data_IF_392611100520
#
_entry.id   IF_392611100520
#
_cell.length_a   1.000
_cell.length_b   1.000
_cell.length_c   1.000
_cell.angle_alpha   90.00
_cell.angle_beta   90.00
_cell.angle_gamma   90.00
#
_symmetry.space_group_name_H-M   'P 1'
#
loop_
_entity.id
_entity.type
_entity.pdbx_description
1 polymer ?
#
# COMPACT_ATOMS: atom_id res chain seq x y z
N UNK A 1 12.02 -14.56 -41.95
CA UNK A 1 11.60 -15.02 -40.36
C UNK A 1 11.90 -14.55 -39.12
N UNK A 2 11.27 -12.79 -38.87
CA UNK A 2 11.41 -12.51 -37.90
C UNK A 2 10.49 -12.86 -36.74
N UNK A 3 11.07 -13.36 -35.58
CA UNK A 3 10.89 -14.06 -34.54
C UNK A 3 10.52 -12.95 -33.50
N UNK A 4 9.05 -12.74 -33.08
CA UNK A 4 8.77 -11.61 -31.87
C UNK A 4 9.12 -12.23 -30.85
N UNK A 5 9.87 -12.09 -30.13
CA UNK A 5 10.39 -12.41 -28.33
C UNK A 5 9.20 -11.09 -27.74
N UNK A 6 8.46 -12.26 -27.15
CA UNK A 6 7.53 -11.66 -26.75
C UNK A 6 7.86 -11.49 -24.91
N UNK A 7 8.80 -10.02 -24.90
CA UNK A 7 9.32 -9.29 -23.86
C UNK A 7 8.72 -9.33 -22.85
N UNK A 8 9.17 -10.23 -22.02
CA UNK A 8 9.13 -10.69 -20.27
C UNK A 8 8.32 -9.09 -19.78
N UNK A 9 6.51 -9.76 -19.33
CA UNK A 9 6.19 -8.76 -18.55
C UNK A 9 7.07 -8.22 -17.68
N UNK A 10 6.57 -6.90 -17.84
CA UNK A 10 7.69 -5.90 -16.47
C UNK A 10 7.19 -6.77 -15.51
N UNK A 11 7.88 -7.64 -14.35
CA UNK A 11 6.90 -8.30 -13.51
C UNK A 11 7.29 -6.48 -12.20
N UNK A 12 6.36 -6.16 -12.28
CA UNK A 12 5.52 -5.36 -11.41
C UNK A 12 6.33 -5.22 -10.03
N UNK A 13 7.76 -5.57 -9.99
CA UNK A 13 7.99 -5.26 -8.47
C UNK A 13 6.47 -4.62 -7.26
N UNK A 14 6.05 -5.86 -6.32
CA UNK A 14 4.96 -5.17 -5.78
C UNK A 14 5.32 -3.37 -5.12
N UNK A 15 5.02 -2.78 -5.53
CA UNK A 15 5.04 -1.02 -5.79
C UNK A 15 5.25 -1.11 -3.96
N UNK A 16 6.41 -1.09 -3.39
CA UNK A 16 6.48 -1.61 -2.20
C UNK A 16 5.44 0.52 -1.32
N UNK A 17 4.38 -0.08 -0.97
CA UNK A 17 3.37 0.83 -0.71
C UNK A 17 3.61 0.82 0.99
N UNK A 18 5.20 0.91 1.84
CA UNK A 18 5.03 0.48 3.04
C UNK A 18 5.30 -0.29 3.67
N UNK A 19 4.57 -0.77 5.03
CA UNK A 19 4.69 -1.16 6.02
C UNK A 19 3.03 -0.62 6.90
N UNK A 20 1.96 -1.44 7.34
CA UNK A 20 1.35 -0.63 7.85
C UNK A 20 0.86 -1.48 8.77
N UNK A 21 -0.16 -0.56 10.37
CA UNK A 21 -0.48 -1.26 11.38
C UNK A 21 -1.61 -1.22 11.05
N UNK A 22 -2.75 -2.31 11.62
CA UNK A 22 -4.17 -2.06 10.93
C UNK A 22 -4.27 -2.77 12.93
N UNK A 23 -5.85 -2.24 13.25
CA UNK A 23 -6.90 -2.70 14.34
C UNK A 23 -7.35 -3.60 14.22
N UNK A 24 -7.21 -4.98 14.79
CA UNK A 24 -8.17 -5.44 15.05
C UNK A 24 -9.26 -5.39 15.41
N UNK A 25 -9.01 -5.15 16.72
CA UNK A 25 -9.83 -4.77 18.32
C UNK A 25 -8.94 -3.94 18.87
N UNK A 26 -9.92 -3.22 20.09
CA UNK A 26 -9.01 -2.68 21.03
C UNK A 26 -7.90 -2.43 21.60
N UNK A 27 -7.31 -3.89 21.72
CA UNK A 27 -6.03 -4.15 22.48
C UNK A 27 -5.43 -4.98 21.09
N UNK A 28 -5.53 -5.39 19.75
CA UNK A 28 -5.03 -6.08 18.73
C UNK A 28 -4.86 -5.49 17.84
N UNK A 29 -3.69 -5.41 16.84
CA UNK A 29 -2.88 -4.86 15.76
C UNK A 29 -2.49 -6.13 15.47
N UNK A 30 -2.69 -5.96 13.40
CA UNK A 30 -1.95 -6.88 12.47
C UNK A 30 -0.56 -5.68 11.95
N UNK A 31 0.79 -6.26 12.35
CA UNK A 31 1.20 -5.39 10.98
C UNK A 31 2.25 -6.22 9.74
N UNK A 32 2.06 -5.75 8.77
CA UNK A 32 2.50 -6.54 7.59
C UNK A 32 2.76 -5.28 6.22
N UNK A 33 3.37 -5.87 5.75
CA UNK A 33 3.97 -5.29 3.93
C UNK A 33 2.46 -4.54 3.27
N UNK A 34 2.17 -3.60 2.36
CA UNK A 34 0.96 -3.28 2.48
C UNK A 34 0.84 -3.64 0.53
N UNK A 35 0.13 -4.57 0.17
CA UNK A 35 -0.05 -4.93 -0.99
C UNK A 35 -1.26 -4.37 -2.12
N UNK A 36 -1.92 -3.06 -1.06
CA UNK A 36 -2.67 -2.54 -1.96
C UNK A 36 -3.16 -1.43 -1.12
N UNK A 37 -3.56 -0.14 -1.47
CA UNK A 37 -4.47 1.08 -1.03
C UNK A 37 -5.54 1.20 -1.61
N UNK A 38 -6.51 1.81 -0.82
CA UNK A 38 -7.82 1.78 -1.21
C UNK A 38 -8.18 3.43 -1.29
N UNK A 39 -8.78 4.09 -2.20
CA UNK A 39 -9.11 5.77 -2.36
C UNK A 39 -9.35 6.17 -1.21
N UNK A 40 -10.60 5.17 -0.04
CA UNK A 40 -10.81 6.07 1.03
C UNK A 40 -9.79 5.82 2.46
N UNK A 41 -8.39 5.04 1.87
CA UNK A 41 -7.77 5.28 2.73
C UNK A 41 -7.55 4.16 3.38
N UNK A 42 -8.19 2.99 3.03
CA UNK A 42 -8.32 1.44 3.86
C UNK A 42 -6.80 1.01 3.33
N UNK A 43 -6.15 0.19 3.48
CA UNK A 43 -5.08 -0.43 2.90
C UNK A 43 -5.37 -2.23 3.21
N UNK A 44 -4.71 -2.83 2.56
CA UNK A 44 -4.44 -4.25 2.29
C UNK A 44 -3.21 -4.68 3.08
N UNK A 45 -3.13 -5.41 3.93
CA UNK A 45 -1.29 -6.05 4.05
C UNK A 45 -1.68 -7.28 4.25
N UNK A 46 -0.37 -7.64 4.07
CA UNK A 46 -0.07 -9.39 4.32
C UNK A 46 0.39 -9.61 5.65
N UNK A 47 -0.47 -10.55 6.51
CA UNK A 47 0.32 -10.82 7.81
C UNK A 47 1.44 -12.25 7.79
N UNK A 48 1.21 -12.67 6.11
CA UNK A 48 2.04 -14.08 6.62
C UNK A 48 0.90 -15.69 6.97
N UNK A 49 -0.02 -14.94 7.21
CA UNK A 49 -1.14 -15.85 7.47
C UNK A 49 -2.34 -15.77 6.79
N UNK A 50 -2.36 -14.63 6.13
CA UNK A 50 -3.34 -14.43 5.53
C UNK A 50 -3.58 -13.02 4.68
N UNK A 51 -4.71 -11.86 3.69
CA UNK A 51 -5.02 -10.68 4.13
C UNK A 51 -5.68 -10.13 4.92
N UNK A 52 -5.08 -9.10 5.46
CA UNK A 52 -6.17 -8.33 6.14
C UNK A 52 -6.41 -6.85 5.97
N UNK A 53 -7.46 -6.41 6.16
CA UNK A 53 -8.10 -4.74 4.86
C UNK A 53 -8.64 -3.80 6.66
N UNK A 54 -7.87 -2.70 6.49
CA UNK A 54 -8.34 -2.10 7.43
C UNK A 54 -7.78 -0.93 7.31
N UNK A 55 -8.04 0.24 8.08
CA UNK A 55 -7.67 1.28 8.51
C UNK A 55 -6.38 1.59 9.00
N UNK A 56 -4.85 1.81 8.93
CA UNK A 56 -3.87 2.61 9.64
C UNK A 56 -4.13 3.07 10.45
N UNK A 57 -3.33 2.43 11.57
CA UNK A 57 -3.34 2.83 12.89
C UNK A 57 -2.99 4.09 12.86
N UNK A 58 -2.40 5.17 12.14
CA UNK A 58 -1.31 6.18 12.45
C UNK A 58 0.04 5.82 11.93
N UNK A 59 0.69 6.19 10.98
CA UNK A 59 2.42 5.51 11.25
C UNK A 59 2.39 5.86 9.34
N UNK A 60 1.92 6.45 8.06
CA UNK A 60 1.86 6.46 7.13
C UNK A 60 1.48 7.36 6.64
N UNK A 61 2.84 8.60 6.96
CA UNK A 61 2.43 9.78 5.98
C UNK A 61 2.33 9.62 4.90
N UNK A 62 0.93 10.11 4.35
CA UNK A 62 0.29 9.96 3.00
C UNK A 62 1.50 10.80 2.25
N UNK A 63 2.46 9.94 1.47
CA UNK A 63 3.33 10.91 0.67
C UNK A 63 2.73 11.69 -0.22
N UNK A 64 2.51 13.10 0.43
CA UNK A 64 1.91 14.21 -0.09
C UNK A 64 2.70 14.61 -1.69
N UNK A 65 1.56 13.95 -2.48
CA UNK A 65 2.17 14.46 -3.85
C UNK A 65 2.54 15.81 -4.26
N UNK A 66 3.88 15.55 -5.06
CA UNK A 66 4.62 16.61 -5.64
C UNK A 66 3.41 18.03 -6.47
N UNK A 67 2.52 17.29 -6.53
CA UNK A 67 1.69 18.12 -7.26
C UNK A 67 0.45 18.67 -5.95
N UNK A 68 0.65 18.63 -5.16
CA UNK A 68 -0.27 19.03 -3.64
C UNK A 68 0.13 20.75 -4.22
N UNK A 69 -1.03 21.27 -4.30
CA UNK A 69 -1.06 22.68 -4.06
C UNK A 69 -0.27 23.13 -2.30
N UNK A 70 0.40 23.87 -2.46
CA UNK A 70 1.04 24.17 -1.35
C UNK A 70 -0.06 25.34 -0.02
N UNK A 71 -0.98 25.13 -0.29
CA UNK A 71 -2.44 25.91 0.69
C UNK A 71 -2.93 24.85 1.75
N UNK A 72 -2.55 23.44 1.64
CA UNK A 72 -2.82 22.95 3.11
C UNK A 72 -1.89 23.37 4.21
N UNK A 73 -2.67 24.64 5.11
CA UNK A 73 -1.69 24.94 6.11
C UNK A 73 -2.20 26.57 6.35
N UNK A 74 -3.35 27.29 5.56
CA UNK A 74 -3.68 28.26 5.80
C UNK A 74 -5.09 28.61 6.32
#
# INVERSE_FOLDING_TARGET
MIRFALNAFPQLAPVNHGYATIALSGHQSAQGPVVRKFRDGRVVIDTGRGRLTGRPLAGGQEPIPVWAPIFVGM
#
